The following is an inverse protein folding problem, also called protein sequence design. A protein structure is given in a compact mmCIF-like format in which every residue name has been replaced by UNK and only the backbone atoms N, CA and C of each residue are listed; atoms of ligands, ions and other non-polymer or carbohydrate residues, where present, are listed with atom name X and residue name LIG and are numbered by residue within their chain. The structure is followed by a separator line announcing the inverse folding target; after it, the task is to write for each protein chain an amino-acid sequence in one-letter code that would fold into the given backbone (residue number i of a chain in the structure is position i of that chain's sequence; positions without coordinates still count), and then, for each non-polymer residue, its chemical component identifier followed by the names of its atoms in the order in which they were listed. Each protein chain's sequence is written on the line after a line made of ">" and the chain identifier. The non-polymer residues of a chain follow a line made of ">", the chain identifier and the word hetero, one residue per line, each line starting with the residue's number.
data_IF_410798691593
#
_entry.id   IF_410798691593
#
_cell.length_a   1.000
_cell.length_b   1.000
_cell.length_c   1.000
_cell.angle_alpha   90.00
_cell.angle_beta   90.00
_cell.angle_gamma   90.00
#
_symmetry.space_group_name_H-M   'P 1'
#
loop_
_entity.id
_entity.type
_entity.pdbx_description
1 polymer ?
#
# COMPACT_ATOMS: atom_id res chain seq x y z
N UNK A 1 35.18 13.76 7.66
CA UNK A 1 33.72 13.51 8.61
C UNK A 1 33.74 12.31 9.13
N UNK A 2 33.85 11.34 10.02
CA UNK A 2 33.42 10.03 10.59
C UNK A 2 32.38 9.67 9.64
N UNK A 3 32.71 8.73 9.34
CA UNK A 3 31.56 8.16 8.78
C UNK A 3 30.76 6.69 9.83
N UNK A 4 29.67 7.10 10.69
CA UNK A 4 29.59 6.05 11.52
C UNK A 4 28.54 4.76 10.79
N UNK A 5 29.65 3.75 10.87
CA UNK A 5 28.59 2.30 10.50
C UNK A 5 28.36 1.32 11.45
N UNK A 6 27.39 0.42 11.10
CA UNK A 6 26.45 -0.25 11.57
C UNK A 6 26.76 -1.45 10.73
N UNK A 7 27.49 -2.79 10.51
CA UNK A 7 27.62 -3.48 10.15
C UNK A 7 26.52 -4.81 10.53
N UNK A 8 25.65 -5.38 10.14
CA UNK A 8 24.78 -6.85 10.59
C UNK A 8 25.30 -7.65 9.07
N UNK A 9 26.09 -8.63 8.71
CA UNK A 9 26.26 -9.83 8.49
C UNK A 9 26.26 -11.04 8.25
N UNK A 10 25.79 -12.04 7.46
CA UNK A 10 25.44 -13.39 7.57
C UNK A 10 26.80 -13.96 6.72
N UNK A 11 27.59 -14.82 6.99
CA UNK A 11 28.57 -15.86 6.42
C UNK A 11 27.82 -16.97 6.10
N UNK A 12 27.26 -17.59 4.72
CA UNK A 12 26.93 -18.71 4.91
C UNK A 12 27.71 -19.44 3.49
N UNK A 13 27.29 -20.63 3.42
CA UNK A 13 28.23 -21.35 2.71
C UNK A 13 29.22 -22.61 2.91
N UNK A 14 30.04 -22.58 1.99
CA UNK A 14 31.58 -23.79 2.56
C UNK A 14 32.77 -22.82 3.03
N UNK A 15 31.76 -22.19 4.34
CA UNK A 15 33.67 -21.09 5.38
C UNK A 15 33.64 -21.83 6.68
N UNK A 16 34.70 -22.30 6.87
CA UNK A 16 34.86 -22.00 8.05
C UNK A 16 34.42 -21.50 9.17
N UNK A 17 34.42 -21.54 10.49
CA UNK A 17 34.23 -20.09 11.32
C UNK A 17 35.38 -19.13 11.13
N UNK A 18 36.53 -19.66 11.25
CA UNK A 18 37.73 -18.82 11.57
C UNK A 18 37.84 -17.63 9.88
N UNK A 19 36.88 -18.56 8.54
CA UNK A 19 37.52 -17.95 7.40
C UNK A 19 36.10 -16.70 7.43
N UNK A 20 35.04 -17.26 8.02
CA UNK A 20 34.06 -16.29 8.11
C UNK A 20 34.37 -14.63 8.87
N UNK A 21 34.75 -14.98 9.88
CA UNK A 21 35.33 -14.15 10.77
C UNK A 21 36.59 -13.19 10.28
N UNK A 22 37.52 -14.17 9.58
CA UNK A 22 38.68 -13.44 9.01
C UNK A 22 37.94 -12.33 7.62
N UNK A 23 36.99 -13.08 7.27
CA UNK A 23 35.97 -11.70 5.84
C UNK A 23 35.95 -10.53 6.18
N UNK A 24 34.93 -11.15 7.98
CA UNK A 24 34.30 -10.28 8.42
C UNK A 24 34.88 -9.03 9.04
N UNK A 25 36.59 -9.04 9.50
CA UNK A 25 37.41 -8.44 10.01
C UNK A 25 38.11 -7.86 8.34
N UNK A 26 38.42 -8.16 7.66
CA UNK A 26 38.67 -7.80 6.12
C UNK A 26 37.73 -6.62 5.99
N UNK A 27 36.78 -6.71 5.87
CA UNK A 27 35.46 -5.65 5.39
C UNK A 27 35.63 -4.43 6.10
N UNK A 28 35.74 -4.94 7.72
CA UNK A 28 35.54 -3.77 8.68
C UNK A 28 37.35 -3.10 8.92
N UNK A 29 38.27 -3.69 8.52
CA UNK A 29 39.58 -3.18 8.06
C UNK A 29 39.22 -2.23 7.19
N UNK A 30 38.47 -2.92 5.92
CA UNK A 30 38.26 -1.99 4.45
C UNK A 30 37.88 -0.11 5.08
N UNK A 31 36.55 -0.73 6.03
CA UNK A 31 35.44 0.54 6.25
C UNK A 31 36.08 1.14 7.17
N UNK A 32 37.20 0.55 7.52
CA UNK A 32 37.65 1.85 8.43
C UNK A 32 39.33 2.71 7.74
N UNK A 33 39.57 1.76 6.98
CA UNK A 33 40.87 1.96 5.96
C UNK A 33 41.05 3.11 5.17
N UNK A 34 39.33 2.97 4.23
CA UNK A 34 38.79 3.62 3.06
C UNK A 34 38.13 4.74 3.51
N UNK A 35 37.03 4.58 4.44
CA UNK A 35 36.09 5.58 4.46
C UNK A 35 36.44 6.16 5.70
N UNK A 36 37.24 5.99 6.55
CA UNK A 36 37.46 6.59 7.99
C UNK A 36 36.11 6.37 9.20
N UNK A 37 35.81 4.94 8.75
CA UNK A 37 34.61 4.40 9.36
C UNK A 37 34.77 4.14 10.74
N UNK A 38 33.91 5.02 11.57
CA UNK A 38 33.81 4.31 13.22
C UNK A 38 32.39 3.74 13.58
N UNK A 39 32.70 2.86 14.71
CA UNK A 39 31.35 1.89 14.93
C UNK A 39 30.58 3.33 15.26
N UNK A 40 29.30 2.80 15.56
CA UNK A 40 27.93 3.12 15.76
C UNK A 40 27.86 2.70 17.31
N UNK A 41 27.44 3.90 18.40
CA UNK A 41 27.31 4.09 19.57
C UNK A 41 26.20 2.84 19.69
N UNK A 42 25.69 1.63 20.57
CA UNK A 42 24.88 0.66 20.72
C UNK A 42 23.34 1.39 20.65
N UNK A 43 23.24 3.26 21.11
CA UNK A 43 22.68 4.19 21.73
C UNK A 43 21.62 4.62 20.24
N UNK A 44 22.77 4.79 19.47
CA UNK A 44 22.50 4.87 17.65
C UNK A 44 21.96 4.06 16.87
N UNK A 45 22.24 2.59 17.54
CA UNK A 45 21.36 1.70 16.54
C UNK A 45 20.28 1.74 16.06
N UNK A 46 19.60 1.64 14.85
CA UNK A 46 18.42 1.25 14.67
C UNK A 46 17.46 0.62 15.19
N UNK A 47 16.61 1.10 15.81
CA UNK A 47 15.40 0.73 16.66
C UNK A 47 14.69 -0.05 15.79
N UNK A 48 14.36 -1.33 15.68
CA UNK A 48 13.37 -1.55 15.14
C UNK A 48 11.83 -0.32 14.49
N UNK A 49 11.25 -0.01 13.74
CA UNK A 49 10.32 0.50 13.50
C UNK A 49 9.34 -0.08 13.58
N UNK A 50 8.40 -0.58 14.81
CA UNK A 50 6.90 -1.01 14.94
C UNK A 50 5.92 0.39 14.72
N UNK A 51 5.54 0.63 13.29
CA UNK A 51 4.93 1.39 13.28
C UNK A 51 2.93 0.85 14.21
N UNK A 52 2.96 1.31 14.87
CA UNK A 52 1.66 1.20 15.38
C UNK A 52 0.65 1.78 14.85
N UNK A 53 0.13 0.68 14.13
CA UNK A 53 -1.62 1.47 13.73
C UNK A 53 -2.10 1.39 15.03
N UNK A 54 -3.24 2.23 14.70
CA UNK A 54 -4.26 2.47 15.88
C UNK A 54 -5.38 1.26 15.46
N UNK A 55 -6.04 0.42 16.66
CA UNK A 55 -6.42 -0.45 17.04
C UNK A 55 -8.02 -0.46 15.77
N UNK A 56 -8.60 -0.98 15.07
CA UNK A 56 -9.76 -1.06 13.95
C UNK A 56 -11.02 0.05 15.09
N UNK A 57 -11.16 0.89 14.75
CA UNK A 57 -12.15 1.80 15.43
C UNK A 57 -11.72 2.76 16.47
N UNK A 58 -10.39 3.18 16.63
CA UNK A 58 -9.40 4.65 17.16
C UNK A 58 -9.36 5.42 16.36
N UNK A 59 -10.76 5.98 16.06
CA UNK A 59 -10.27 7.67 15.50
C UNK A 59 -8.67 7.91 15.67
N UNK A 60 -8.23 8.85 15.29
CA UNK A 60 -7.05 9.15 15.32
C UNK A 60 -7.30 10.29 16.62
N UNK A 61 -7.25 10.16 18.17
CA UNK A 61 -6.90 11.09 18.94
C UNK A 61 -6.64 12.74 18.20
N UNK A 62 -7.39 13.68 18.50
CA UNK A 62 -7.44 14.85 17.63
C UNK A 62 -5.76 15.51 18.91
N UNK A 63 -4.80 15.42 17.70
CA UNK A 63 -3.88 16.26 17.50
C UNK A 63 -4.25 17.79 17.33
N UNK A 64 -4.64 18.56 18.50
CA UNK A 64 -5.36 19.89 18.47
C UNK A 64 -5.31 20.54 17.27
N UNK A 65 -6.71 20.47 16.56
CA UNK A 65 -6.93 21.82 15.50
C UNK A 65 -8.50 21.58 15.92
N UNK A 66 -8.80 23.42 16.24
CA UNK A 66 -10.08 23.95 16.23
C UNK A 66 -11.44 23.39 15.76
N UNK A 67 -12.20 22.94 16.26
CA UNK A 67 -13.84 22.64 16.16
C UNK A 67 -14.15 22.76 14.35
N UNK A 68 -14.79 21.72 13.84
CA UNK A 68 -16.36 21.85 13.70
C UNK A 68 -16.91 20.41 13.82
N UNK A 69 -17.79 19.93 14.80
CA UNK A 69 -18.80 19.14 14.22
C UNK A 69 -19.37 17.31 14.59
N UNK A 70 -19.09 16.83 14.61
CA UNK A 70 -19.03 15.55 14.41
C UNK A 70 -20.43 15.32 14.77
N UNK A 71 -21.25 13.95 14.36
CA UNK A 71 -22.40 13.89 14.21
C UNK A 71 -22.56 12.08 13.84
N UNK A 72 -22.78 11.38 15.23
CA UNK A 72 -22.97 10.38 15.32
C UNK A 72 -24.46 9.59 14.50
N UNK A 73 -24.73 8.77 13.94
CA UNK A 73 -25.81 7.95 13.78
C UNK A 73 -25.75 6.58 13.92
N UNK A 74 -26.33 6.35 15.28
CA UNK A 74 -26.55 4.93 15.60
C UNK A 74 -26.99 3.94 14.79
N UNK A 75 -26.73 2.36 14.59
CA UNK A 75 -27.19 1.29 14.63
C UNK A 75 -28.94 1.32 14.83
N UNK A 76 -30.02 0.92 14.34
CA UNK A 76 -29.78 -0.83 13.66
C UNK A 76 -31.19 -0.37 12.81
N UNK A 77 -32.12 -1.77 12.65
CA UNK A 77 -31.25 -3.17 11.53
C UNK A 77 -32.62 -3.21 10.42
N UNK A 78 -32.28 -4.34 9.52
CA UNK A 78 -33.51 -5.10 8.64
C UNK A 78 -33.63 -4.50 7.47
N UNK A 79 -33.31 -5.13 6.25
CA UNK A 79 -34.04 -5.79 5.32
C UNK A 79 -33.81 -6.65 4.20
N UNK A 80 -33.91 -7.81 4.47
CA UNK A 80 -33.38 -8.96 3.19
C UNK A 80 -33.55 -8.72 1.97
N UNK A 81 -32.87 -9.89 0.68
CA UNK A 81 -33.34 -10.28 -0.46
C UNK A 81 -33.35 -9.52 -1.66
N UNK A 82 -32.22 -10.12 -2.44
CA UNK A 82 -32.55 -11.32 -3.62
C UNK A 82 -33.23 -10.44 -4.64
N UNK A 83 -32.09 -10.16 -6.51
CA UNK A 83 -32.46 -10.86 -7.26
C UNK A 83 -33.23 -10.41 -8.53
N UNK A 84 -32.67 -9.94 -10.02
CA UNK A 84 -33.81 -10.31 -10.42
C UNK A 84 -34.07 -9.05 -12.19
N UNK A 85 -33.50 -8.88 -12.93
CA UNK A 85 -33.67 -8.97 -14.37
C UNK A 85 -33.96 -7.85 -14.66
N UNK A 86 -33.83 -6.77 -15.91
CA UNK A 86 -34.18 -6.48 -17.19
C UNK A 86 -35.46 -5.36 -17.49
N UNK A 87 -34.92 -4.35 -18.51
CA UNK A 87 -36.19 -3.69 -19.77
C UNK A 87 -36.73 -2.79 -19.28
N UNK A 88 -36.54 -1.68 -20.16
CA UNK A 88 -37.95 -0.60 -20.69
C UNK A 88 -38.04 0.44 -20.95
N UNK A 89 -37.49 1.33 -21.93
CA UNK A 89 -38.03 2.38 -22.49
C UNK A 89 -38.43 3.73 -22.12
N UNK A 90 -37.49 4.24 -23.03
CA UNK A 90 -37.64 6.01 -23.30
C UNK A 90 -38.50 6.76 -22.71
N UNK A 91 -38.18 8.56 -22.47
CA UNK A 91 -38.72 9.52 -22.32
C UNK A 91 -37.87 11.05 -22.05
N UNK A 92 -37.71 11.57 -23.38
CA UNK A 92 -36.71 12.99 -23.08
C UNK A 92 -37.80 13.77 -22.80
N UNK A 93 -36.98 14.31 -22.08
CA UNK A 93 -37.05 16.40 -21.85
C UNK A 93 -36.28 16.43 -21.08
N UNK A 94 -35.74 17.40 -21.89
CA UNK A 94 -34.95 18.49 -21.59
C UNK A 94 -34.74 19.82 -20.45
N UNK A 95 -33.62 20.21 -19.08
CA UNK A 95 -33.28 21.01 -19.08
C UNK A 95 -32.12 21.00 -18.78
N UNK A 96 -31.07 22.18 -19.11
CA UNK A 96 -29.93 22.33 -18.65
C UNK A 96 -30.07 23.47 -17.21
N UNK A 97 -29.19 22.46 -16.45
CA UNK A 97 -28.87 23.32 -15.45
C UNK A 97 -27.39 22.69 -14.62
N UNK A 98 -26.34 23.44 -14.53
CA UNK A 98 -25.12 23.39 -14.46
C UNK A 98 -25.36 23.35 -13.07
N UNK A 99 -24.32 22.13 -11.86
CA UNK A 99 -23.55 22.58 -10.64
C UNK A 99 -23.12 20.81 -9.93
N UNK A 100 -21.78 20.76 -9.86
CA UNK A 100 -21.03 20.35 -8.59
C UNK A 100 -21.87 18.95 -8.06
N UNK A 101 -21.63 17.87 -8.93
CA UNK A 101 -22.37 16.56 -8.27
C UNK A 101 -20.68 16.18 -7.09
N UNK A 102 -20.84 16.57 -5.82
CA UNK A 102 -20.15 15.66 -4.98
C UNK A 102 -20.69 14.16 -4.79
N UNK A 103 -20.01 13.77 -5.74
CA UNK A 103 -20.57 12.23 -5.97
C UNK A 103 -20.08 11.24 -4.26
N UNK A 104 -21.10 11.01 -3.17
CA UNK A 104 -20.43 10.04 -2.62
C UNK A 104 -20.38 8.24 -3.13
N UNK A 105 -18.99 8.88 -3.34
CA UNK A 105 -18.35 7.43 -3.53
C UNK A 105 -19.23 6.30 -2.18
N UNK A 106 -18.71 5.12 -3.03
CA UNK A 106 -19.53 4.00 -2.15
C UNK A 106 -18.75 4.20 -0.68
N UNK A 107 -19.45 3.65 0.06
CA UNK A 107 -18.43 3.68 2.07
C UNK A 107 -17.68 2.42 1.51
N UNK A 108 -16.52 2.55 1.52
CA UNK A 108 -15.63 1.15 1.93
C UNK A 108 -15.02 1.28 3.25
N UNK A 109 -14.85 0.21 3.93
CA UNK A 109 -15.08 0.17 5.37
C UNK A 109 -13.47 0.74 5.35
N UNK A 110 -13.16 1.51 6.37
CA UNK A 110 -12.27 2.09 7.34
C UNK A 110 -10.99 2.66 6.04
N UNK A 111 -11.25 2.95 5.24
CA UNK A 111 -9.79 3.06 4.07
C UNK A 111 -9.62 4.77 4.10
N UNK A 112 -8.05 5.10 3.16
CA UNK A 112 -7.90 6.44 3.61
C UNK A 112 -7.22 6.16 1.97
N UNK A 113 -7.85 7.44 0.90
CA UNK A 113 -7.69 7.58 0.02
C UNK A 113 -6.73 8.84 0.11
N UNK A 114 -5.53 8.45 -0.96
CA UNK A 114 -4.75 9.42 -1.08
C UNK A 114 -4.74 9.67 -2.29
N UNK A 115 -5.08 11.21 -2.90
CA UNK A 115 -5.14 11.42 -4.89
C UNK A 115 -4.19 13.07 -4.73
N UNK A 116 -3.52 12.83 -5.87
CA UNK A 116 -2.46 13.81 -6.14
C UNK A 116 -2.41 13.99 -7.82
N UNK A 117 -2.36 15.12 -8.02
CA UNK A 117 -1.83 15.29 -9.83
C UNK A 117 -0.80 14.52 -9.90
N UNK A 118 -0.68 13.51 -11.24
CA UNK A 118 0.14 13.48 -11.44
C UNK A 118 1.70 14.04 -11.73
N UNK A 119 3.24 13.30 -11.30
CA UNK A 119 3.98 13.91 -11.46
C UNK A 119 4.33 14.74 -13.01
N UNK A 120 3.92 14.28 -13.64
CA UNK A 120 3.98 14.68 -15.19
C UNK A 120 2.93 15.13 -15.85
N UNK A 121 2.84 16.20 -16.23
CA UNK A 121 1.45 17.27 -17.03
C UNK A 121 1.80 17.01 -18.53
N UNK A 122 2.60 16.06 -18.73
CA UNK A 122 2.61 15.31 -19.85
C UNK A 122 2.12 14.41 -20.44
N UNK A 123 1.87 13.11 -19.02
CA UNK A 123 1.40 11.88 -19.26
C UNK A 123 0.08 11.95 -18.90
N UNK A 124 -0.93 11.48 -19.88
CA UNK A 124 -2.28 11.44 -19.76
C UNK A 124 -2.95 10.34 -19.37
N UNK A 125 -1.90 9.16 -18.89
CA UNK A 125 -1.65 8.22 -17.93
C UNK A 125 -2.20 8.15 -16.39
N UNK A 126 -3.01 7.93 -16.02
CA UNK A 126 -3.74 7.82 -14.45
C UNK A 126 -3.24 6.46 -14.35
N UNK A 127 -2.73 6.69 -12.95
CA UNK A 127 -2.45 5.52 -12.03
C UNK A 127 -3.17 5.34 -10.70
N UNK A 128 -3.32 4.31 -10.21
CA UNK A 128 -4.23 3.96 -9.06
C UNK A 128 -3.24 2.27 -7.91
N UNK A 129 -3.36 2.91 -7.07
CA UNK A 129 -2.70 1.77 -6.09
C UNK A 129 -3.66 1.69 -5.01
N UNK A 130 -3.78 0.29 -4.66
CA UNK A 130 -4.88 -0.50 -3.57
C UNK A 130 -3.45 -1.03 -2.89
N UNK A 131 -3.92 -0.57 -1.72
CA UNK A 131 -3.02 -1.56 -0.79
C UNK A 131 -4.05 -2.08 0.61
N UNK A 132 -3.70 -3.64 0.77
CA UNK A 132 -4.50 -3.55 1.63
C UNK A 132 -3.51 -4.23 2.89
N UNK A 133 -3.49 -3.74 4.02
CA UNK A 133 -2.09 -3.80 4.96
C UNK A 133 -3.00 -5.27 6.08
N UNK A 134 -2.27 -5.92 6.26
CA UNK A 134 -2.54 -7.15 7.05
C UNK A 134 -1.65 -7.06 8.50
N UNK A 135 -0.86 -6.03 8.95
CA UNK A 135 -0.49 -5.83 10.20
C UNK A 135 1.18 -7.16 10.37
N UNK A 136 1.46 -7.34 11.16
CA UNK A 136 2.32 -7.69 11.25
C UNK A 136 3.00 -9.13 10.82
N UNK A 137 4.64 -9.01 10.76
CA UNK A 137 5.18 -9.93 10.12
C UNK A 137 4.34 -11.60 11.34
N UNK A 138 3.77 -12.31 10.50
CA UNK A 138 3.89 -14.12 11.06
C UNK A 138 3.84 -15.20 10.48
N UNK A 139 4.51 -16.29 10.28
CA UNK A 139 4.27 -17.82 9.36
C UNK A 139 3.14 -17.70 9.09
N UNK A 140 2.07 -18.11 9.50
CA UNK A 140 0.62 -18.39 9.31
C UNK A 140 0.04 -17.19 8.05
N UNK A 141 0.28 -16.26 8.76
CA UNK A 141 -0.38 -15.14 7.68
C UNK A 141 0.60 -15.23 6.90
N UNK A 142 1.72 -14.60 6.80
CA UNK A 142 2.75 -14.94 4.97
C UNK A 142 2.45 -16.26 4.36
N UNK A 143 2.21 -16.90 4.80
CA UNK A 143 1.43 -18.38 3.88
C UNK A 143 0.28 -17.83 2.97
N UNK A 144 -0.33 -17.52 3.92
CA UNK A 144 -2.05 -17.16 3.56
C UNK A 144 -1.82 -16.00 2.59
N UNK A 145 -1.09 -14.85 2.62
CA UNK A 145 -0.91 -13.58 1.41
C UNK A 145 -0.37 -13.88 0.62
N UNK A 146 0.63 -15.00 0.60
CA UNK A 146 1.36 -15.83 -0.71
C UNK A 146 0.60 -16.52 -1.60
N UNK A 147 -0.32 -17.38 -1.09
CA UNK A 147 -1.17 -18.03 -1.69
C UNK A 147 -2.78 -17.42 -2.24
N UNK A 148 -2.91 -16.54 -1.13
CA UNK A 148 -3.84 -15.73 -1.82
C UNK A 148 -3.69 -14.73 -2.84
N UNK A 149 -2.59 -14.15 -3.00
CA UNK A 149 -1.90 -13.17 -4.28
C UNK A 149 -1.50 -14.28 -5.10
N UNK A 150 -0.96 -15.59 -5.10
CA UNK A 150 -0.47 -16.68 -6.05
C UNK A 150 -2.03 -17.01 -6.80
N UNK A 151 -3.06 -16.80 -6.43
CA UNK A 151 -4.61 -17.40 -6.56
C UNK A 151 -5.21 -16.55 -7.08
N UNK A 152 -5.03 -15.28 -6.54
CA UNK A 152 -5.85 -14.12 -7.24
C UNK A 152 -5.55 -13.26 -8.45
N UNK A 153 -3.81 -13.14 -8.59
CA UNK A 153 -2.93 -12.37 -9.50
C UNK A 153 -3.44 -12.63 -10.56
N UNK A 154 -4.00 -14.36 -11.45
CA UNK A 154 -4.22 -14.35 -12.72
C UNK A 154 -5.69 -13.65 -13.10
N UNK A 155 -6.32 -14.21 -12.02
CA UNK A 155 -8.10 -13.62 -12.33
C UNK A 155 -7.98 -12.24 -12.09
N UNK A 156 -7.49 -11.42 -11.42
CA UNK A 156 -7.21 -9.95 -11.47
C UNK A 156 -6.69 -9.55 -13.19
N UNK A 157 -5.68 -9.95 -12.75
CA UNK A 157 -5.21 -9.11 -14.25
C UNK A 157 -6.24 -9.87 -15.76
N UNK A 158 -6.64 -10.95 -15.50
CA UNK A 158 -7.41 -11.07 -16.47
C UNK A 158 -8.73 -9.89 -16.49
N UNK A 159 -9.54 -10.35 -15.44
CA UNK A 159 -10.78 -9.20 -15.09
C UNK A 159 -10.20 -7.75 -15.36
N UNK A 160 -9.56 -7.15 -14.97
CA UNK A 160 -8.81 -5.96 -15.17
C UNK A 160 -8.42 -5.28 -16.53
N UNK A 161 -7.22 -6.21 -17.29
CA UNK A 161 -6.56 -5.64 -18.22
C UNK A 161 -7.23 -6.49 -19.37
N UNK A 162 -8.09 -7.65 -19.42
CA UNK A 162 -8.43 -8.10 -20.59
C UNK A 162 -9.86 -7.73 -20.59
N UNK A 163 -11.01 -8.38 -19.51
CA UNK A 163 -12.14 -8.02 -19.67
C UNK A 163 -12.67 -5.94 -19.56
N UNK A 164 -12.03 -5.68 -18.88
CA UNK A 164 -12.31 -4.54 -18.66
C UNK A 164 -11.61 -3.29 -18.78
N UNK A 165 -10.22 -3.86 -19.70
CA UNK A 165 -9.54 -2.95 -20.45
C UNK A 165 -9.04 -1.86 -19.71
N UNK A 166 -8.42 -1.35 -18.16
CA UNK A 166 -8.81 -0.58 -17.35
C UNK A 166 -7.45 0.14 -18.01
N UNK A 167 -6.11 -0.68 -18.75
CA UNK A 167 -4.98 -0.38 -18.80
C UNK A 167 -3.94 -1.54 -19.30
N UNK A 168 -2.46 -1.10 -19.81
CA UNK A 168 -1.98 -1.94 -20.04
C UNK A 168 -1.19 -2.43 -18.48
N UNK A 169 -1.06 -2.18 -17.95
CA UNK A 169 -0.52 -2.19 -16.25
C UNK A 169 -1.28 -2.76 -15.22
N UNK A 170 -1.17 -3.60 -15.21
CA UNK A 170 -1.77 -4.51 -13.68
C UNK A 170 -1.05 -5.46 -13.19
N UNK A 171 -0.96 -5.16 -12.02
CA UNK A 171 -0.10 -5.83 -11.28
C UNK A 171 -1.23 -6.49 -10.21
N UNK A 172 -0.82 -7.59 -9.12
CA UNK A 172 -1.21 -7.87 -8.49
C UNK A 172 0.18 -8.60 -7.47
N UNK A 173 0.68 -8.31 -6.14
CA UNK A 173 1.78 -8.73 -5.30
C UNK A 173 1.14 -8.45 -4.36
N UNK A 174 2.40 -9.93 -3.00
CA UNK A 174 1.96 -9.22 -1.74
C UNK A 174 3.49 -8.71 -1.61
N UNK A 175 3.86 -8.12 -0.47
CA UNK A 175 4.85 -7.76 0.21
C UNK A 175 4.94 -7.39 1.71
N UNK A 176 6.21 -7.08 2.20
CA UNK A 176 6.46 -6.70 3.88
C UNK A 176 7.27 -5.32 3.63
N UNK A 177 6.61 -4.13 4.41
CA UNK A 177 7.41 -2.66 4.82
C UNK A 177 6.93 -2.86 5.85
N UNK A 178 8.52 -2.44 6.85
CA UNK A 178 8.81 -1.97 7.84
C UNK A 178 7.98 -3.06 8.93
N UNK A 179 8.27 -4.57 8.35
CA UNK A 179 7.84 -5.59 9.28
C UNK A 179 6.09 -5.71 9.53
N UNK A 180 5.39 -4.52 8.47
CA UNK A 180 4.40 -4.83 8.36
C UNK A 180 3.89 -5.35 6.58
N UNK A 181 2.82 -6.64 6.56
CA UNK A 181 2.93 -6.91 5.38
C UNK A 181 1.23 -6.66 4.50
N UNK A 182 1.73 -6.80 3.67
CA UNK A 182 0.30 -6.13 2.39
C UNK A 182 0.46 -6.68 1.28
N UNK A 183 -1.31 -6.62 0.87
CA UNK A 183 -1.26 -6.66 -0.79
C UNK A 183 -1.48 -5.82 -1.27
N UNK A 184 -0.98 -5.64 -2.16
CA UNK A 184 -0.83 -4.50 -3.54
C UNK A 184 -1.75 -4.84 -4.86
N UNK A 185 -2.37 -3.97 -5.14
CA UNK A 185 -3.11 -3.94 -6.63
C UNK A 185 -3.00 -2.54 -7.56
N UNK A 186 -2.15 -2.64 -8.25
CA UNK A 186 -1.70 -1.24 -9.16
C UNK A 186 -2.30 -1.59 -10.40
N UNK A 187 -3.10 -0.20 -11.36
CA UNK A 187 -3.66 -0.30 -12.23
C UNK A 187 -3.01 1.23 -12.75
N UNK A 188 -2.34 0.64 -14.23
CA UNK A 188 -2.62 2.07 -15.13
C UNK A 188 -3.65 2.30 -16.22
N UNK A 189 -4.27 3.52 -16.10
CA UNK A 189 -5.74 3.32 -16.94
C UNK A 189 -4.66 4.42 -18.21
N UNK A 190 -5.34 4.78 -19.20
CA UNK A 190 -5.37 5.63 -20.23
C UNK A 190 -6.29 6.62 -19.53
N UNK A 191 -5.86 8.00 -20.02
CA UNK A 191 -7.06 8.99 -19.95
C UNK A 191 -8.11 8.66 -20.71
N UNK A 192 -8.86 8.63 -19.78
CA UNK A 192 -10.49 8.75 -19.64
C UNK A 192 -10.76 10.19 -20.67
N UNK A 193 -11.25 10.43 -21.72
CA UNK A 193 -11.67 11.49 -22.60
C UNK A 193 -11.92 12.10 -21.65
N UNK A 194 -11.53 13.75 -21.57
CA UNK A 194 -12.19 14.98 -20.37
C UNK A 194 -13.44 15.01 -20.85
N UNK A 195 -14.37 14.85 -20.21
CA UNK A 195 -15.95 14.82 -21.05
C UNK A 195 -15.98 16.39 -20.90
N UNK A 196 -16.17 16.51 -22.24
CA UNK A 196 -15.86 18.23 -22.68
C UNK A 196 -17.09 19.05 -22.20
#
# INVERSE_FOLDING_TARGET
>A
MPCLVFVEALAGGNLSRAEALRCGALLLAAFRDRCAAAPLHPAEAPAPRVLRLPPDGAAAAEADAPAEASVNLAASPDVTAAGATAAGAAREAGAEATEAGSGSGPAYGGGWLYAEDGPSATDENSAAVVMYQRGPDSLRTNALSALLTHMAKRDAFFELRTRQQLGYIVSMHGGTEHGVGYVELLVQAGGVGRVS
#
